data_IF_962569521681
#
_entry.id   IF_962569521681
#
_cell.length_a   1.000
_cell.length_b   1.000
_cell.length_c   1.000
_cell.angle_alpha   90.00
_cell.angle_beta   90.00
_cell.angle_gamma   90.00
#
_symmetry.space_group_name_H-M   'P 1'
#
loop_
_entity.id
_entity.type
_entity.pdbx_description
1 polymer ?
#
# COMPACT_ATOMS: atom_id res chain seq x y z
N UNK A 1 37.60 -25.78 -47.29
CA UNK A 1 37.70 -25.16 -48.80
C UNK A 1 35.66 -25.37 -49.60
N UNK A 2 35.27 -26.50 -48.60
CA UNK A 2 34.27 -26.89 -49.38
C UNK A 2 33.22 -26.05 -49.08
N UNK A 3 32.96 -25.58 -47.42
CA UNK A 3 32.15 -24.98 -46.43
C UNK A 3 32.10 -23.11 -47.03
N UNK A 4 33.25 -22.84 -47.14
CA UNK A 4 33.43 -21.53 -47.51
C UNK A 4 32.48 -21.13 -49.07
N UNK A 5 32.95 -22.13 -50.05
CA UNK A 5 32.00 -22.06 -51.25
C UNK A 5 30.93 -22.10 -50.56
N UNK A 6 30.37 -22.86 -50.31
CA UNK A 6 28.61 -23.15 -49.59
C UNK A 6 28.28 -21.96 -48.88
N UNK A 7 28.73 -21.49 -47.87
CA UNK A 7 28.52 -20.38 -47.04
C UNK A 7 28.35 -18.94 -48.31
N UNK A 8 29.23 -19.15 -49.60
CA UNK A 8 29.46 -17.67 -50.37
C UNK A 8 28.14 -17.68 -51.16
N UNK A 9 28.01 -19.26 -51.67
CA UNK A 9 26.67 -19.58 -52.44
C UNK A 9 25.64 -19.12 -51.73
N UNK A 10 25.31 -19.34 -50.03
CA UNK A 10 24.24 -19.12 -49.87
C UNK A 10 23.96 -17.69 -49.45
N UNK A 11 25.15 -17.28 -49.16
CA UNK A 11 25.16 -15.61 -49.51
C UNK A 11 25.03 -14.58 -50.57
N UNK A 12 25.30 -15.01 -51.49
CA UNK A 12 24.50 -14.47 -53.17
C UNK A 12 23.04 -14.81 -53.21
N UNK A 13 22.56 -16.43 -52.56
CA UNK A 13 21.32 -16.30 -52.72
C UNK A 13 20.61 -15.25 -51.80
N UNK A 14 20.80 -15.50 -50.43
CA UNK A 14 20.07 -13.94 -49.49
C UNK A 14 20.05 -12.43 -50.25
N UNK A 15 21.10 -11.93 -51.03
CA UNK A 15 21.55 -10.87 -51.74
C UNK A 15 20.40 -11.24 -52.83
N UNK A 16 20.45 -12.00 -53.40
CA UNK A 16 19.70 -12.10 -54.59
C UNK A 16 18.00 -11.96 -54.40
N UNK A 17 17.37 -12.63 -53.20
CA UNK A 17 16.38 -12.28 -52.77
C UNK A 17 16.41 -10.90 -51.90
N UNK A 18 16.81 -9.92 -52.08
CA UNK A 18 17.03 -8.36 -51.36
C UNK A 18 17.14 -8.47 -50.36
N UNK A 19 17.77 -9.55 -49.42
CA UNK A 19 17.70 -9.45 -48.00
C UNK A 19 19.31 -8.78 -47.45
N UNK A 20 18.96 -7.75 -46.29
CA UNK A 20 20.22 -6.85 -46.28
C UNK A 20 20.92 -7.55 -45.32
N UNK A 21 20.56 -8.75 -45.11
CA UNK A 21 21.82 -9.75 -43.73
C UNK A 21 22.47 -10.52 -44.65
N UNK A 22 24.00 -11.57 -44.18
CA UNK A 22 24.32 -12.27 -44.49
C UNK A 22 25.05 -13.04 -43.73
N UNK A 23 25.25 -14.05 -43.74
CA UNK A 23 25.95 -15.40 -43.12
C UNK A 23 27.43 -14.76 -43.03
N UNK A 24 27.76 -14.79 -41.65
CA UNK A 24 29.36 -14.46 -41.28
C UNK A 24 29.66 -15.77 -40.84
N UNK A 25 31.06 -16.41 -40.87
CA UNK A 25 31.48 -17.21 -39.98
C UNK A 25 32.24 -17.10 -38.89
N UNK A 26 32.29 -16.92 -38.00
CA UNK A 26 33.81 -16.44 -36.52
C UNK A 26 33.74 -17.52 -36.03
N UNK A 27 34.80 -17.97 -36.29
CA UNK A 27 35.79 -19.20 -35.02
C UNK A 27 35.16 -20.63 -35.62
N UNK A 28 34.40 -20.74 -34.86
CA UNK A 28 33.54 -22.53 -35.41
C UNK A 28 31.91 -22.12 -35.19
N UNK A 29 31.80 -21.25 -35.22
CA UNK A 29 30.21 -20.84 -35.31
C UNK A 29 29.52 -19.89 -36.62
N UNK A 30 28.28 -19.88 -36.71
CA UNK A 30 27.45 -18.70 -37.72
C UNK A 30 26.86 -17.98 -37.07
N UNK A 31 26.43 -16.54 -37.43
CA UNK A 31 26.34 -15.42 -37.33
C UNK A 31 25.61 -14.91 -38.39
N UNK A 32 24.25 -13.82 -38.11
CA UNK A 32 24.05 -13.14 -38.78
C UNK A 32 24.56 -11.59 -38.73
N UNK A 33 24.72 -11.01 -40.01
CA UNK A 33 25.01 -9.59 -39.78
C UNK A 33 24.74 -8.93 -40.96
N UNK A 34 24.27 -7.59 -40.39
CA UNK A 34 23.29 -6.82 -41.35
C UNK A 34 22.84 -5.85 -40.86
N UNK A 35 22.22 -4.58 -41.61
CA UNK A 35 21.41 -3.68 -40.92
C UNK A 35 20.02 -3.83 -40.18
N UNK A 36 20.44 -3.63 -38.84
CA UNK A 36 19.22 -3.59 -38.20
C UNK A 36 18.74 -3.06 -36.88
N UNK A 37 17.36 -2.73 -36.78
CA UNK A 37 17.17 -1.85 -35.57
C UNK A 37 18.05 -2.11 -34.55
N UNK A 38 17.72 -0.75 -33.91
CA UNK A 38 18.97 -0.63 -32.42
C UNK A 38 18.07 -1.28 -31.25
N UNK A 39 18.36 -1.95 -30.36
CA UNK A 39 17.79 -2.19 -29.07
C UNK A 39 16.95 -1.51 -28.24
N UNK A 40 17.62 0.01 -27.65
CA UNK A 40 17.03 0.48 -27.01
C UNK A 40 15.96 2.00 -27.95
N UNK A 41 15.93 1.99 -29.12
CA UNK A 41 15.09 3.17 -30.29
C UNK A 41 15.27 1.86 -31.74
N UNK A 42 13.65 1.55 -31.90
CA UNK A 42 13.30 0.96 -33.24
C UNK A 42 13.84 2.07 -34.48
N UNK A 43 14.00 2.88 -33.90
CA UNK A 43 13.17 3.53 -35.51
C UNK A 43 14.64 4.03 -36.18
N UNK A 44 15.32 3.64 -35.06
CA UNK A 44 17.21 3.66 -35.95
C UNK A 44 17.58 2.52 -36.05
N UNK A 45 18.11 2.67 -37.48
CA UNK A 45 19.05 1.18 -37.80
C UNK A 45 20.72 1.11 -37.73
N UNK A 46 21.39 0.35 -37.80
CA UNK A 46 23.07 0.01 -37.27
C UNK A 46 23.57 -1.42 -38.02
N UNK A 47 24.17 -1.29 -38.95
CA UNK A 47 24.76 -2.45 -38.65
C UNK A 47 25.44 -3.55 -37.32
N UNK A 48 24.86 -4.65 -37.32
CA UNK A 48 24.44 -5.21 -36.26
C UNK A 48 25.00 -6.76 -36.36
N UNK A 49 25.15 -7.14 -35.38
CA UNK A 49 25.23 -9.17 -35.68
C UNK A 49 24.24 -9.72 -34.91
N UNK A 50 23.71 -10.73 -34.97
CA UNK A 50 22.87 -12.22 -34.74
C UNK A 50 23.83 -13.23 -34.23
N UNK A 51 23.82 -13.43 -32.96
CA UNK A 51 24.94 -14.88 -32.73
C UNK A 51 23.62 -16.19 -33.00
N UNK A 52 23.58 -16.49 -33.98
CA UNK A 52 22.79 -17.83 -33.89
C UNK A 52 23.12 -19.21 -33.23
N UNK A 53 24.44 -19.30 -32.51
CA UNK A 53 24.86 -20.33 -31.82
C UNK A 53 24.88 -21.65 -32.53
N UNK A 54 25.07 -21.46 -33.68
CA UNK A 54 25.16 -22.92 -34.27
C UNK A 54 26.51 -23.03 -35.37
N UNK A 55 26.70 -24.40 -35.29
CA UNK A 55 28.31 -24.25 -36.31
C UNK A 55 28.54 -24.40 -37.01
N UNK A 56 29.32 -24.40 -37.19
CA UNK A 56 30.06 -23.86 -39.26
C UNK A 56 30.04 -25.49 -39.89
N UNK A 57 29.09 -26.04 -39.63
CA UNK A 57 28.43 -26.95 -40.50
C UNK A 57 27.31 -27.59 -41.66
N UNK A 58 27.08 -27.95 -42.02
CA UNK A 58 26.24 -28.05 -43.55
C UNK A 58 24.25 -27.85 -42.80
N UNK A 59 24.43 -28.36 -41.51
CA UNK A 59 23.22 -28.03 -40.59
C UNK A 59 22.96 -26.68 -40.12
N UNK A 60 24.01 -26.43 -39.68
CA UNK A 60 24.43 -24.88 -39.09
C UNK A 60 23.93 -23.97 -40.38
N UNK A 61 24.49 -24.37 -41.57
CA UNK A 61 24.42 -23.30 -42.53
C UNK A 61 22.79 -23.15 -42.90
N UNK A 62 22.13 -24.38 -43.17
CA UNK A 62 20.50 -24.41 -43.37
C UNK A 62 19.71 -24.00 -42.07
N UNK A 63 20.48 -23.79 -41.06
CA UNK A 63 19.88 -22.96 -39.65
C UNK A 63 19.52 -21.83 -40.00
N UNK A 64 20.96 -21.30 -40.30
CA UNK A 64 21.30 -20.00 -40.67
C UNK A 64 20.57 -18.83 -41.85
N UNK A 65 20.09 -20.33 -42.81
CA UNK A 65 19.03 -19.25 -43.75
C UNK A 65 18.33 -19.41 -43.57
N UNK A 66 17.45 -20.21 -42.51
CA UNK A 66 15.55 -20.48 -42.24
C UNK A 66 16.09 -19.16 -41.48
N UNK A 67 17.05 -18.72 -40.21
CA UNK A 67 16.91 -17.80 -39.37
C UNK A 67 17.01 -16.19 -40.26
N UNK A 68 18.11 -16.51 -41.50
CA UNK A 68 18.15 -15.19 -41.88
C UNK A 68 16.90 -14.80 -43.00
N UNK A 69 15.65 -15.87 -43.17
CA UNK A 69 14.98 -15.15 -43.78
C UNK A 69 13.47 -14.70 -42.86
N UNK A 70 13.76 -15.70 -41.67
CA UNK A 70 12.88 -15.00 -40.07
C UNK A 70 13.10 -13.87 -39.82
N UNK A 71 14.40 -13.50 -39.96
CA UNK A 71 14.32 -12.21 -39.00
C UNK A 71 14.21 -11.39 -40.40
N UNK A 72 14.44 -11.21 -41.79
CA UNK A 72 14.06 -10.59 -42.92
C UNK A 72 12.68 -10.67 -42.68
N UNK A 73 11.75 -11.49 -42.45
CA UNK A 73 10.32 -11.09 -42.83
C UNK A 73 9.78 -10.39 -41.35
N UNK A 74 10.47 -10.24 -40.01
CA UNK A 74 9.75 -9.55 -39.38
C UNK A 74 10.39 -8.65 -39.02
N UNK A 75 11.45 -7.86 -40.05
CA UNK A 75 11.70 -6.50 -40.35
C UNK A 75 11.42 -5.80 -41.65
N UNK A 76 10.77 -6.51 -42.39
CA UNK A 76 10.14 -5.92 -43.07
C UNK A 76 8.08 -5.87 -43.12
N UNK A 77 7.90 -6.98 -41.82
CA UNK A 77 6.67 -6.03 -41.17
C UNK A 77 7.05 -5.57 -40.01
N UNK A 78 7.74 -5.26 -39.69
CA UNK A 78 7.72 -3.88 -38.41
C UNK A 78 8.02 -5.00 -37.26
N UNK A 79 7.92 -5.89 -37.07
CA UNK A 79 7.68 -6.52 -35.87
C UNK A 79 9.15 -7.50 -34.95
N UNK A 80 10.14 -6.89 -35.53
CA UNK A 80 11.48 -7.29 -35.19
C UNK A 80 11.61 -7.16 -33.69
N UNK A 81 12.34 -7.81 -32.77
CA UNK A 81 12.49 -8.08 -31.28
C UNK A 81 13.58 -8.90 -31.44
N UNK A 82 14.62 -8.14 -30.70
CA UNK A 82 15.87 -8.51 -30.14
C UNK A 82 15.87 -9.70 -28.96
N UNK A 83 14.79 -9.69 -28.27
CA UNK A 83 14.66 -10.72 -27.20
C UNK A 83 14.04 -11.99 -27.52
N UNK A 84 13.90 -12.37 -28.87
CA UNK A 84 13.93 -13.62 -29.85
C UNK A 84 15.34 -13.98 -30.25
N UNK A 85 16.30 -13.13 -30.26
CA UNK A 85 17.52 -13.30 -31.15
C UNK A 85 18.96 -13.01 -30.21
N UNK A 86 18.71 -12.65 -29.27
CA UNK A 86 19.41 -12.54 -27.76
C UNK A 86 19.53 -14.22 -27.41
N UNK A 87 20.35 -14.89 -28.15
CA UNK A 87 20.94 -16.24 -28.11
C UNK A 87 21.05 -16.01 -25.87
N UNK A 88 20.68 -16.67 -25.34
CA UNK A 88 20.82 -16.59 -23.50
C UNK A 88 22.05 -16.82 -23.25
N UNK A 89 22.72 -15.94 -23.59
CA UNK A 89 24.19 -16.06 -22.59
C UNK A 89 23.47 -16.81 -21.04
N UNK A 90 24.36 -18.00 -21.10
CA UNK A 90 24.29 -18.10 -19.57
C UNK A 90 25.47 -17.16 -19.25
N UNK A 91 25.47 -15.98 -18.56
CA UNK A 91 25.90 -14.95 -18.66
C UNK A 91 26.18 -15.27 -17.16
N UNK A 92 27.93 -14.96 -17.00
CA UNK A 92 28.45 -14.73 -16.00
C UNK A 92 28.82 -13.75 -15.88
N UNK A 93 27.28 -13.04 -15.82
CA UNK A 93 26.77 -11.95 -14.79
C UNK A 93 25.21 -11.73 -14.44
N UNK A 94 24.80 -12.90 -14.71
CA UNK A 94 23.67 -12.96 -13.94
C UNK A 94 23.68 -12.61 -12.71
N UNK A 95 23.24 -11.69 -12.16
CA UNK A 95 22.46 -11.05 -11.26
C UNK A 95 22.35 -12.53 -10.42
N UNK A 96 23.34 -12.92 -9.43
CA UNK A 96 22.52 -14.00 -8.48
C UNK A 96 20.92 -14.11 -7.84
N UNK A 97 20.49 -15.09 -8.03
CA UNK A 97 19.40 -14.76 -8.23
C UNK A 97 18.51 -14.32 -7.41
N UNK A 98 19.20 -13.93 -6.19
CA UNK A 98 19.04 -12.80 -5.03
C UNK A 98 18.85 -11.63 -5.72
N UNK A 99 19.98 -11.17 -5.98
CA UNK A 99 19.92 -9.97 -6.65
C UNK A 99 18.82 -9.48 -7.90
N UNK A 100 18.28 -10.74 -8.73
CA UNK A 100 16.92 -10.54 -9.27
C UNK A 100 15.98 -10.29 -8.75
N UNK A 101 15.16 -10.54 -7.43
CA UNK A 101 14.48 -11.04 -6.74
C UNK A 101 14.41 -9.36 -5.94
N UNK A 102 15.81 -8.75 -5.34
CA UNK A 102 15.98 -7.64 -5.00
C UNK A 102 15.26 -5.98 -5.92
N UNK A 103 16.22 -6.94 -7.25
CA UNK A 103 16.04 -5.70 -8.06
C UNK A 103 14.32 -5.77 -8.25
N UNK A 104 13.46 -7.02 -8.51
CA UNK A 104 12.46 -7.01 -8.79
C UNK A 104 11.22 -5.90 -7.82
N UNK A 105 12.04 -6.37 -6.62
CA UNK A 105 10.94 -5.40 -5.52
C UNK A 105 11.91 -3.71 -5.59
N UNK A 106 12.90 -3.43 -5.77
CA UNK A 106 12.75 -2.90 -6.40
C UNK A 106 12.36 -1.38 -7.19
N UNK A 107 12.13 -2.39 -8.10
CA UNK A 107 11.33 -1.91 -9.22
C UNK A 107 10.02 -1.69 -8.85
N UNK A 108 9.60 -2.27 -7.92
CA UNK A 108 8.05 -2.57 -7.62
C UNK A 108 8.11 -1.47 -6.65
N UNK A 109 8.65 -1.27 -5.34
CA UNK A 109 8.53 0.15 -5.10
C UNK A 109 8.66 1.32 -5.52
N UNK A 110 9.62 1.56 -6.53
CA UNK A 110 9.74 2.91 -7.53
C UNK A 110 8.26 2.88 -7.97
N UNK A 111 7.62 1.73 -8.91
CA UNK A 111 5.89 1.70 -9.56
C UNK A 111 5.35 2.08 -8.27
N UNK A 112 5.08 1.70 -7.01
CA UNK A 112 4.17 2.02 -6.03
C UNK A 112 4.18 3.80 -5.29
N UNK A 113 5.37 3.90 -6.17
CA UNK A 113 5.61 5.75 -5.18
C UNK A 113 5.02 6.44 -6.51
N UNK A 114 5.21 5.99 -7.41
CA UNK A 114 5.05 6.70 -8.86
C UNK A 114 3.47 6.49 -9.42
N UNK A 115 2.69 5.72 -8.83
CA UNK A 115 1.72 5.66 -9.28
C UNK A 115 0.65 7.05 -8.57
N UNK A 116 -0.28 7.55 -9.93
CA UNK A 116 -0.76 8.91 -9.67
C UNK A 116 -1.59 9.11 -8.61
N UNK A 117 -2.28 7.86 -8.37
CA UNK A 117 -3.60 7.95 -7.25
C UNK A 117 -2.44 8.15 -5.85
N UNK A 118 -1.49 7.72 -5.29
CA UNK A 118 -0.42 7.57 -4.41
C UNK A 118 -0.36 9.29 -4.10
N UNK A 119 0.05 9.80 -5.17
CA UNK A 119 0.46 11.12 -4.81
C UNK A 119 -0.41 12.23 -4.28
N UNK A 120 -1.55 11.73 -4.02
CA UNK A 120 -2.59 12.85 -3.43
C UNK A 120 -2.24 12.39 -1.70
N UNK A 121 -1.34 11.45 -1.04
CA UNK A 121 -1.49 11.57 0.30
C UNK A 121 0.12 10.73 0.65
N UNK A 122 1.00 11.82 0.25
CA UNK A 122 2.82 10.87 0.26
C UNK A 122 2.85 10.10 1.65
N UNK A 123 2.40 11.37 2.58
CA UNK A 123 2.45 10.06 4.06
C UNK A 123 1.97 9.06 4.05
N UNK A 124 0.63 9.28 3.65
CA UNK A 124 -0.40 7.92 3.64
C UNK A 124 0.73 6.55 3.09
N UNK A 125 0.74 7.00 1.61
CA UNK A 125 1.75 5.88 0.29
C UNK A 125 2.56 5.56 1.61
N UNK A 126 3.58 6.32 2.20
CA UNK A 126 5.20 5.69 2.64
C UNK A 126 4.97 5.06 3.80
N UNK A 127 3.43 5.08 4.94
CA UNK A 127 3.06 4.38 6.11
C UNK A 127 2.35 3.16 5.29
N UNK A 128 1.65 3.13 4.15
CA UNK A 128 0.96 1.97 3.83
C UNK A 128 2.47 1.18 3.37
N UNK A 129 3.46 1.54 2.65
CA UNK A 129 4.50 0.83 1.41
C UNK A 129 5.28 0.16 3.14
N UNK A 130 5.56 0.76 3.98
CA UNK A 130 6.36 0.69 5.58
C UNK A 130 5.93 -0.25 6.64
N UNK A 131 4.15 0.04 6.60
CA UNK A 131 3.54 -0.88 7.30
C UNK A 131 3.29 -2.23 6.64
N UNK A 132 2.72 -2.61 5.29
CA UNK A 132 1.61 -3.26 5.26
C UNK A 132 2.03 -3.57 3.39
N UNK A 133 3.23 -3.23 3.12
CA UNK A 133 3.83 -4.07 2.00
C UNK A 133 4.99 -4.85 2.36
N UNK A 134 5.97 -3.70 2.78
CA UNK A 134 7.38 -3.86 3.12
C UNK A 134 7.83 -5.47 3.73
N UNK A 135 7.29 -5.20 5.00
CA UNK A 135 7.34 -6.09 6.10
C UNK A 135 7.19 -7.89 5.17
N UNK A 136 6.03 -8.08 4.60
CA UNK A 136 5.90 -9.00 3.72
C UNK A 136 6.74 -9.48 2.36
N UNK A 137 7.26 -8.02 2.12
CA UNK A 137 7.99 -8.30 0.85
C UNK A 137 9.66 -8.66 1.06
N UNK A 138 9.71 -8.14 2.08
CA UNK A 138 11.52 -8.79 2.81
C UNK A 138 11.55 -9.87 3.21
N UNK A 139 9.92 -10.80 3.74
CA UNK A 139 10.06 -11.84 4.38
C UNK A 139 9.97 -12.92 2.57
N UNK A 140 9.47 -12.98 1.69
CA UNK A 140 9.41 -12.89 0.17
C UNK A 140 10.88 -13.30 -0.06
N UNK A 141 11.27 -12.00 0.34
CA UNK A 141 12.84 -12.18 -0.49
C UNK A 141 13.60 -13.23 0.70
N UNK A 142 13.37 -13.40 1.82
CA UNK A 142 14.12 -13.67 2.29
C UNK A 142 14.28 -15.07 2.04
N UNK A 143 12.79 -15.93 1.81
CA UNK A 143 12.14 -17.20 1.27
C UNK A 143 12.90 -17.27 0.14
N UNK A 144 13.19 -16.77 -0.71
CA UNK A 144 13.20 -16.92 -2.20
C UNK A 144 14.72 -17.60 -2.13
N UNK A 145 15.42 -17.84 -1.14
CA UNK A 145 16.80 -18.45 -1.10
C UNK A 145 17.97 -18.23 -2.70
N UNK A 146 17.24 -16.84 -3.22
CA UNK A 146 18.10 -16.73 -4.19
C UNK A 146 17.53 -17.48 -5.79
N UNK A 147 16.11 -17.70 -5.67
CA UNK A 147 15.51 -17.85 -6.64
C UNK A 147 14.69 -16.97 -7.14
N UNK A 148 14.00 -17.22 -8.26
CA UNK A 148 13.01 -16.42 -9.08
C UNK A 148 11.75 -15.88 -8.13
N UNK A 149 11.23 -14.94 -7.91
CA UNK A 149 9.85 -14.39 -8.06
C UNK A 149 8.37 -15.70 -8.79
N UNK A 150 7.96 -16.73 -7.92
CA UNK A 150 7.03 -17.52 -8.59
C UNK A 150 5.39 -17.78 -7.70
N UNK A 151 4.65 -17.86 -8.66
CA UNK A 151 3.31 -18.30 -7.75
C UNK A 151 3.39 -19.25 -6.56
N UNK A 152 4.47 -19.91 -6.70
CA UNK A 152 4.16 -20.90 -5.57
C UNK A 152 4.99 -20.27 -4.54
N UNK A 153 6.05 -19.23 -4.93
CA UNK A 153 6.63 -18.68 -3.73
C UNK A 153 5.90 -17.56 -3.29
N UNK A 154 4.75 -16.87 -3.83
CA UNK A 154 3.77 -15.80 -3.44
C UNK A 154 3.11 -16.57 -2.29
N UNK A 155 2.45 -17.73 -2.73
CA UNK A 155 1.50 -18.74 -2.13
C UNK A 155 2.67 -18.90 -0.75
N UNK A 156 3.28 -19.78 -0.74
CA UNK A 156 4.71 -20.57 0.57
C UNK A 156 4.52 -19.19 1.24
N UNK A 157 4.60 -17.57 0.84
CA UNK A 157 4.79 -16.76 1.71
C UNK A 157 3.17 -16.19 2.38
N UNK A 158 2.52 -16.16 1.90
CA UNK A 158 1.44 -16.48 2.40
C UNK A 158 0.67 -17.69 3.43
N UNK A 159 1.14 -18.46 3.10
CA UNK A 159 0.80 -19.49 4.40
C UNK A 159 1.90 -19.41 5.45
N UNK A 160 2.99 -18.95 5.04
CA UNK A 160 4.04 -18.83 6.38
C UNK A 160 3.60 -18.08 8.00
N UNK A 161 1.84 -17.65 7.23
CA UNK A 161 1.12 -16.82 8.54
C UNK A 161 0.00 -17.85 8.65
N UNK A 162 -0.46 -17.37 9.99
CA UNK A 162 -1.55 -17.90 10.41
C UNK A 162 -2.99 -17.79 9.52
N UNK A 163 -3.33 -18.96 9.64
CA UNK A 163 -5.06 -18.97 9.07
C UNK A 163 -5.88 -17.44 9.53
N UNK A 164 -6.68 -17.39 8.81
CA UNK A 164 -7.86 -16.24 9.30
C UNK A 164 -6.63 -15.18 10.15
N UNK A 165 -5.80 -14.85 10.40
CA UNK A 165 -4.68 -13.48 10.94
C UNK A 165 -4.95 -12.25 9.93
N UNK A 166 -4.92 -11.57 10.96
CA UNK A 166 -4.92 -9.88 9.90
C UNK A 166 -3.43 -9.76 8.78
N UNK A 167 -2.51 -10.46 9.77
CA UNK A 167 -1.26 -10.31 9.04
C UNK A 167 -1.61 -11.03 7.82
N UNK A 168 -1.75 -11.83 7.50
CA UNK A 168 -1.95 -13.17 6.39
C UNK A 168 -3.08 -12.02 5.59
N UNK A 169 -3.66 -11.83 6.05
CA UNK A 169 -4.87 -10.68 4.64
C UNK A 169 -3.88 -9.99 4.06
N UNK A 170 -3.03 -9.07 5.33
CA UNK A 170 -2.25 -7.75 4.78
C UNK A 170 -1.10 -8.52 3.79
N UNK A 171 -0.24 -9.66 4.17
CA UNK A 171 0.59 -10.70 3.51
C UNK A 171 0.03 -10.76 1.55
N UNK A 172 -1.58 -11.30 1.60
CA UNK A 172 -2.28 -11.28 0.33
C UNK A 172 -2.70 -10.37 -0.43
N UNK A 173 -2.62 -9.12 0.71
CA UNK A 173 -2.75 -7.61 -0.47
C UNK A 173 -2.00 -7.66 -1.16
N UNK A 174 -0.72 -7.45 -0.03
CA UNK A 174 0.71 -6.75 -0.70
C UNK A 174 1.13 -8.00 -2.10
N UNK A 175 1.34 -8.95 -1.99
CA UNK A 175 1.79 -10.35 -2.66
C UNK A 175 1.03 -10.23 -3.96
N UNK A 176 -0.23 -9.97 -3.59
CA UNK A 176 -1.32 -9.88 -4.62
C UNK A 176 -1.18 -8.79 -5.58
N UNK A 177 -0.49 -7.69 -5.24
CA UNK A 177 -0.07 -6.21 -5.67
C UNK A 177 1.42 -6.04 -6.44
N UNK A 178 1.80 -7.32 -6.01
CA UNK A 178 3.39 -7.43 -6.53
C UNK A 178 3.16 -8.39 -8.17
N UNK A 179 2.15 -9.44 -7.66
CA UNK A 179 1.88 -10.41 -8.76
C UNK A 179 1.60 -9.78 -10.01
N UNK A 180 0.41 -8.98 -9.86
CA UNK A 180 -0.08 -7.97 -10.36
C UNK A 180 0.98 -7.57 -11.49
N UNK A 181 1.27 -6.73 -10.62
CA UNK A 181 3.18 -5.97 -11.13
C UNK A 181 3.86 -6.53 -12.55
N UNK A 182 4.39 -7.52 -11.74
CA UNK A 182 5.39 -9.27 -12.14
C UNK A 182 4.35 -9.76 -13.20
N UNK A 183 2.89 -9.32 -13.51
CA UNK A 183 2.09 -10.08 -14.42
C UNK A 183 2.44 -11.65 -14.03
N UNK A 184 2.41 -11.95 -12.81
CA UNK A 184 2.44 -13.18 -12.39
C UNK A 184 0.89 -13.96 -11.98
N UNK A 185 0.67 -15.08 -12.72
CA UNK A 185 -1.10 -15.46 -12.52
C UNK A 185 -1.22 -15.75 -11.13
N UNK A 186 -2.22 -15.32 -10.59
CA UNK A 186 -2.38 -16.06 -9.20
C UNK A 186 -3.75 -17.42 -9.17
N UNK A 187 -3.32 -18.26 -8.28
CA UNK A 187 -4.59 -18.95 -8.56
C UNK A 187 -5.98 -18.11 -7.94
N UNK A 188 -6.69 -18.80 -8.59
CA UNK A 188 -7.95 -18.53 -8.25
C UNK A 188 -8.78 -18.34 -7.16
N UNK A 189 -8.31 -19.25 -6.17
CA UNK A 189 -8.95 -19.84 -4.67
C UNK A 189 -7.93 -18.25 -3.51
N UNK A 190 -7.20 -17.24 -4.14
CA UNK A 190 -6.19 -16.37 -3.21
C UNK A 190 -6.68 -15.97 -2.31
N UNK A 191 -7.84 -15.20 -2.81
CA UNK A 191 -8.79 -14.51 -1.82
C UNK A 191 -9.38 -15.19 -0.74
N UNK A 192 -9.78 -16.53 -1.08
CA UNK A 192 -9.99 -17.41 0.30
C UNK A 192 -8.79 -18.15 0.94
N UNK A 193 -7.63 -18.09 0.42
CA UNK A 193 -6.51 -18.45 1.23
C UNK A 193 -6.18 -17.43 1.90
N UNK A 194 -6.60 -16.28 1.59
CA UNK A 194 -6.01 -14.86 2.56
C UNK A 194 -6.94 -14.84 3.37
N UNK A 195 -8.10 -15.11 3.18
CA UNK A 195 -9.37 -14.44 3.90
C UNK A 195 -9.48 -14.93 5.29
N UNK A 196 -9.19 -16.68 5.08
CA UNK A 196 -9.96 -17.87 6.13
C UNK A 196 -11.37 -17.85 6.60
N UNK A 197 -12.00 -19.00 6.78
CA UNK A 197 -13.48 -19.32 7.40
C UNK A 197 -13.90 -17.52 8.29
N UNK A 198 -14.10 -16.43 7.88
CA UNK A 198 -14.06 -15.71 8.74
C UNK A 198 -15.22 -15.77 9.89
N UNK A 199 -15.17 -15.36 10.97
CA UNK A 199 -16.27 -14.08 12.09
C UNK A 199 -15.59 -14.35 13.48
N UNK A 200 -15.05 -12.61 14.14
CA UNK A 200 -15.67 -12.68 15.77
C UNK A 200 -15.04 -13.24 16.55
N UNK A 201 -13.40 -13.09 16.77
CA UNK A 201 -13.04 -13.18 17.88
C UNK A 201 -12.64 -11.52 18.13
N UNK A 202 -13.26 -10.66 18.09
CA UNK A 202 -13.43 -9.31 18.86
C UNK A 202 -13.70 -9.71 20.07
N UNK A 203 -12.41 -9.72 21.23
CA UNK A 203 -12.72 -10.00 22.69
C UNK A 203 -13.63 -8.51 22.87
N UNK A 204 -14.20 -8.92 23.75
CA UNK A 204 -14.93 -7.51 24.15
C UNK A 204 -14.38 -6.95 25.17
N UNK A 205 -14.00 -5.76 24.79
CA UNK A 205 -13.49 -4.63 25.59
C UNK A 205 -14.53 -3.69 26.34
N UNK A 206 -13.88 -3.96 27.79
CA UNK A 206 -14.85 -2.98 28.17
C UNK A 206 -14.42 -1.33 28.42
N UNK A 207 -15.60 -0.74 28.30
CA UNK A 207 -14.95 0.90 27.46
C UNK A 207 -14.81 1.91 29.33
N UNK A 208 -14.33 2.75 29.17
CA UNK A 208 -14.38 3.37 30.58
C UNK A 208 -15.61 4.37 30.47
N UNK A 209 -16.03 4.33 31.38
CA UNK A 209 -17.59 5.21 32.17
C UNK A 209 -16.84 6.99 31.80
N UNK A 210 -17.29 7.70 31.95
CA UNK A 210 -18.05 9.43 31.71
C UNK A 210 -16.96 10.24 32.82
N UNK A 211 -17.21 9.27 34.34
CA UNK A 211 -16.24 9.28 35.49
C UNK A 211 -14.93 9.25 35.67
N UNK A 212 -14.53 7.57 35.02
CA UNK A 212 -13.30 7.35 34.96
C UNK A 212 -12.51 7.98 33.55
N UNK A 213 -13.28 8.49 32.91
CA UNK A 213 -12.82 9.52 31.49
C UNK A 213 -11.91 11.35 32.52
N UNK A 214 -13.41 11.38 33.69
CA UNK A 214 -12.56 12.81 34.27
C UNK A 214 -11.81 12.24 34.87
N UNK A 215 -11.59 11.09 35.88
CA UNK A 215 -10.76 10.65 37.21
C UNK A 215 -8.85 10.47 36.07
N UNK A 216 -9.34 9.96 35.03
CA UNK A 216 -8.20 9.77 34.22
C UNK A 216 -7.35 10.60 33.42
N UNK A 217 -8.30 12.08 33.29
CA UNK A 217 -7.52 13.26 32.72
C UNK A 217 -6.96 14.28 33.90
N UNK A 218 -7.43 13.95 35.37
CA UNK A 218 -6.49 14.43 36.62
C UNK A 218 -5.01 13.98 36.20
N UNK A 219 -4.73 12.62 36.11
CA UNK A 219 -3.61 12.01 36.52
C UNK A 219 -2.75 12.48 35.27
N UNK A 220 -3.05 13.53 34.34
CA UNK A 220 -1.78 13.47 33.43
C UNK A 220 -1.43 14.82 33.72
N UNK A 221 -0.18 14.87 34.36
CA UNK A 221 0.57 15.81 34.79
C UNK A 221 0.92 17.28 33.81
N UNK A 222 1.20 16.53 32.00
CA UNK A 222 1.29 17.76 31.38
C UNK A 222 0.19 18.74 31.14
N UNK A 223 -0.06 20.01 30.80
CA UNK A 223 -1.55 20.36 30.67
C UNK A 223 -1.60 20.78 29.11
N UNK A 224 -0.48 20.63 28.34
CA UNK A 224 -0.92 20.24 27.17
C UNK A 224 -1.06 18.92 26.90
N UNK A 225 -0.73 17.98 27.52
CA UNK A 225 -1.54 16.53 27.09
C UNK A 225 -2.64 16.57 27.43
N UNK A 226 -3.32 17.32 28.22
CA UNK A 226 -4.58 17.06 28.94
C UNK A 226 -5.61 17.84 28.14
N UNK A 227 -4.93 18.69 27.99
CA UNK A 227 -6.05 19.52 26.74
C UNK A 227 -6.00 18.14 25.37
N UNK A 228 -5.03 17.81 25.10
CA UNK A 228 -5.21 16.40 24.01
C UNK A 228 -6.12 15.45 24.47
N UNK A 229 -5.81 15.10 25.47
CA UNK A 229 -6.69 13.92 26.21
C UNK A 229 -8.20 15.01 26.04
N UNK A 230 -8.71 15.77 26.59
CA UNK A 230 -9.59 16.60 26.55
C UNK A 230 -10.33 16.68 25.26
N UNK A 231 -9.81 16.86 24.01
CA UNK A 231 -10.29 16.93 22.90
C UNK A 231 -10.80 15.38 22.08
N UNK A 232 -10.19 14.81 22.30
CA UNK A 232 -10.43 13.38 21.92
C UNK A 232 -11.43 12.53 22.89
N UNK A 233 -11.55 12.69 23.62
CA UNK A 233 -13.02 12.51 24.58
C UNK A 233 -14.28 13.15 24.17
N UNK A 234 -14.27 14.73 24.68
CA UNK A 234 -15.24 15.74 24.06
C UNK A 234 -15.26 15.70 22.90
N UNK A 235 -15.19 15.03 21.61
CA UNK A 235 -14.58 15.41 20.02
C UNK A 235 -14.54 14.09 19.65
N UNK A 236 -14.51 12.92 20.08
CA UNK A 236 -14.08 11.87 19.33
C UNK A 236 -13.09 11.29 18.63
N UNK A 237 -12.14 12.74 18.19
CA UNK A 237 -10.62 12.63 16.99
C UNK A 237 -9.68 11.40 17.53
N UNK A 238 -9.66 11.09 15.80
CA UNK A 238 -8.77 9.65 16.09
C UNK A 238 -7.26 10.66 16.51
N UNK A 239 -6.61 9.87 16.85
CA UNK A 239 -5.14 10.58 17.78
C UNK A 239 -4.26 11.39 16.93
N UNK A 240 -4.45 11.36 15.63
CA UNK A 240 -3.24 12.16 14.91
C UNK A 240 -4.76 13.37 14.41
N UNK A 241 -5.82 13.53 14.54
CA UNK A 241 -6.73 14.42 14.08
C UNK A 241 -6.42 15.59 15.52
N UNK A 242 -5.98 15.22 16.63
CA UNK A 242 -6.19 16.22 17.67
C UNK A 242 -5.15 17.08 17.52
N UNK A 243 -3.96 17.02 16.36
CA UNK A 243 -3.16 17.73 15.64
C UNK A 243 -3.27 18.75 14.70
N UNK A 244 -4.68 18.38 14.07
CA UNK A 244 -4.95 18.88 12.95
C UNK A 244 -6.28 19.20 12.63
N UNK A 245 -6.76 19.92 13.57
CA UNK A 245 -7.99 20.34 13.76
C UNK A 245 -7.94 22.28 14.04
N UNK A 246 -9.13 22.78 13.66
CA UNK A 246 -9.50 24.23 13.55
C UNK A 246 -10.34 24.26 15.03
N UNK A 247 -9.71 24.96 15.62
CA UNK A 247 -10.11 25.14 17.25
C UNK A 247 -10.60 26.67 17.63
N UNK A 248 -10.61 27.98 16.70
CA UNK A 248 -11.66 28.89 16.71
C UNK A 248 -12.69 29.00 16.97
N UNK A 249 -13.80 27.82 16.96
CA UNK A 249 -14.61 27.85 17.20
C UNK A 249 -15.04 27.22 18.59
N UNK A 250 -14.07 27.46 19.67
CA UNK A 250 -14.38 27.15 20.98
C UNK A 250 -13.95 28.33 21.88
N UNK A 251 -13.95 29.66 21.09
CA UNK A 251 -13.47 31.21 21.45
C UNK A 251 -15.11 31.15 21.97
N UNK A 252 -15.75 32.37 22.91
CA UNK A 252 -16.18 32.84 23.32
C UNK A 252 -17.29 33.11 22.01
N UNK A 253 -18.58 32.96 22.15
CA UNK A 253 -19.79 33.19 21.50
C UNK A 253 -19.93 32.17 20.15
N UNK A 254 -18.78 31.16 20.07
CA UNK A 254 -18.79 30.05 19.09
C UNK A 254 -19.44 29.15 19.04
N UNK A 255 -19.68 28.44 18.30
CA UNK A 255 -20.45 27.38 18.07
C UNK A 255 -19.88 26.14 18.47
N UNK A 256 -18.80 25.92 19.26
CA UNK A 256 -18.31 24.51 19.71
C UNK A 256 -18.23 23.59 18.90
N UNK A 257 -18.27 23.70 17.19
CA UNK A 257 -18.23 22.41 16.24
C UNK A 257 -16.41 22.57 16.43
N UNK A 258 -15.81 21.56 15.86
CA UNK A 258 -14.32 21.33 15.73
C UNK A 258 -14.41 21.07 13.77
N UNK A 259 -13.46 21.66 13.53
CA UNK A 259 -13.39 21.04 12.06
C UNK A 259 -11.64 20.50 12.38
N UNK A 260 -12.05 19.62 11.40
CA UNK A 260 -10.88 18.83 11.35
C UNK A 260 -10.45 18.69 9.89
N UNK A 261 -9.52 19.19 9.46
CA UNK A 261 -8.71 19.53 8.39
C UNK A 261 -8.27 18.18 7.55
N UNK A 262 -8.38 18.83 6.24
CA UNK A 262 -8.05 18.00 5.11
C UNK A 262 -7.10 17.34 5.01
N UNK A 263 -5.69 17.42 5.92
CA UNK A 263 -4.65 16.86 6.08
C UNK A 263 -4.49 15.22 6.82
N UNK A 264 -5.74 15.16 7.50
CA UNK A 264 -5.54 13.85 7.95
C UNK A 264 -6.29 12.47 7.02
N UNK A 265 -6.39 11.22 7.69
CA UNK A 265 -6.29 9.79 7.29
C UNK A 265 -7.98 10.03 6.61
N UNK A 266 -8.74 10.74 7.16
CA UNK A 266 -9.94 10.72 7.54
C UNK A 266 -10.65 11.87 6.27
N UNK A 267 -9.97 12.42 6.13
CA UNK A 267 -10.17 13.96 5.77
C UNK A 267 -11.03 14.97 6.35
N UNK A 268 -11.25 15.95 5.42
CA UNK A 268 -12.46 17.21 6.23
C UNK A 268 -13.54 16.83 6.39
N UNK A 269 -13.81 16.76 7.92
CA UNK A 269 -15.08 16.56 8.70
C UNK A 269 -15.48 17.74 9.46
N UNK A 270 -16.48 17.73 10.63
CA UNK A 270 -16.56 18.70 11.52
C UNK A 270 -17.48 17.81 12.80
N UNK A 271 -16.75 17.73 13.93
CA UNK A 271 -17.18 16.87 15.02
C UNK A 271 -17.51 17.95 16.13
N UNK A 272 -18.86 17.94 16.65
CA UNK A 272 -19.46 18.49 17.92
C UNK A 272 -18.91 17.82 19.20
N UNK A 273 -19.39 18.58 20.57
CA UNK A 273 -18.95 17.63 21.76
C UNK A 273 -20.38 16.76 22.21
N UNK A 274 -19.78 15.68 22.59
CA UNK A 274 -21.26 15.30 23.33
C UNK A 274 -20.38 14.88 24.81
N UNK A 275 -21.18 15.71 25.50
CA UNK A 275 -20.69 16.59 26.60
C UNK A 275 -20.39 17.55 26.36
N UNK A 276 -21.24 19.08 26.19
CA UNK A 276 -20.69 19.87 25.67
C UNK A 276 -19.68 20.73 26.94
N UNK A 277 -20.18 20.90 27.95
CA UNK A 277 -19.72 20.79 29.51
C UNK A 277 -18.72 20.61 29.40
N UNK A 278 -17.80 19.56 28.60
CA UNK A 278 -16.13 19.07 28.89
C UNK A 278 -15.34 20.00 28.60
N UNK A 279 -15.59 20.81 27.34
CA UNK A 279 -15.10 21.58 26.81
C UNK A 279 -14.56 23.28 28.02
N UNK A 280 -15.59 23.45 29.27
CA UNK A 280 -15.34 24.26 30.14
C UNK A 280 -14.38 23.20 31.23
N UNK A 281 -14.56 21.76 31.62
CA UNK A 281 -13.76 21.74 32.35
C UNK A 281 -12.73 20.35 32.28
N UNK A 282 -12.36 20.88 30.69
CA UNK A 282 -10.65 20.42 30.10
C UNK A 282 -10.03 21.56 29.70
N UNK A 283 -10.42 23.07 30.04
CA UNK A 283 -10.00 24.19 29.31
C UNK A 283 -9.69 24.07 28.29
N UNK A 284 -10.74 23.72 26.88
CA UNK A 284 -10.68 23.43 25.70
C UNK A 284 -10.42 24.69 24.62
N UNK A 285 -11.44 25.60 25.79
CA UNK A 285 -11.17 27.46 25.21
C UNK A 285 -10.07 27.85 24.57
N UNK A 286 -9.18 27.33 25.62
CA UNK A 286 -7.58 28.31 25.52
C UNK A 286 -6.88 27.58 23.97
N UNK A 287 -7.17 26.95 23.74
CA UNK A 287 -7.22 25.99 21.94
C UNK A 287 -7.36 27.01 20.71
N UNK A 288 -8.36 28.03 21.18
CA UNK A 288 -9.57 28.96 20.24
C UNK A 288 -8.32 30.11 20.08
N UNK A 289 -7.77 30.24 21.19
CA UNK A 289 -6.81 31.96 20.73
C UNK A 289 -5.19 31.52 20.84
N UNK A 290 -5.07 30.05 21.43
CA UNK A 290 -3.30 29.80 21.44
C UNK A 290 -3.47 27.89 21.15
N UNK A 291 -3.77 27.79 20.13
CA UNK A 291 -3.44 26.31 19.55
C UNK A 291 -2.14 26.00 19.46
N UNK A 292 -0.98 26.99 19.84
CA UNK A 292 0.48 26.31 20.61
C UNK A 292 0.36 25.40 22.04
N UNK A 293 -1.02 25.86 22.81
CA UNK A 293 -0.35 25.09 24.12
C UNK A 293 -0.88 23.37 23.90
N UNK A 294 -1.34 22.97 22.30
CA UNK A 294 -0.92 21.50 22.24
C UNK A 294 -0.04 21.24 22.78
N UNK A 295 0.77 19.54 22.59
CA UNK A 295 2.17 19.36 22.86
C UNK A 295 2.63 19.61 21.55
N UNK A 296 3.98 20.06 21.57
CA UNK A 296 5.33 20.19 20.55
C UNK A 296 5.19 19.12 20.14
N UNK A 297 4.88 18.60 19.69
CA UNK A 297 5.28 17.20 18.57
C UNK A 297 5.58 17.40 16.90
N UNK A 298 6.48 16.57 16.00
CA UNK A 298 6.38 16.91 14.98
C UNK A 298 4.93 16.36 13.93
N UNK A 299 4.43 17.19 13.29
CA UNK A 299 3.36 17.66 12.81
C UNK A 299 3.61 17.71 10.93
N UNK A 300 4.85 18.11 10.72
CA UNK A 300 5.33 18.30 9.33
C UNK A 300 5.50 17.21 8.87
N UNK A 301 4.13 17.19 7.67
CA UNK A 301 3.79 15.36 7.01
C UNK A 301 4.63 15.21 6.07
N UNK A 302 6.00 15.99 5.75
CA UNK A 302 7.12 15.92 4.76
C UNK A 302 8.37 15.15 5.29
N UNK A 303 8.25 15.71 6.92
CA UNK A 303 9.16 15.45 8.01
C UNK A 303 8.58 13.90 8.82
N UNK A 304 7.47 13.37 8.73
CA UNK A 304 6.88 12.72 9.39
C UNK A 304 5.32 11.88 9.13
N UNK A 305 4.88 11.15 9.37
CA UNK A 305 3.49 10.83 8.96
C UNK A 305 2.56 10.77 10.11
N UNK A 306 0.99 10.54 9.72
CA UNK A 306 0.11 10.86 10.60
C UNK A 306 0.12 9.27 11.60
N UNK A 307 0.27 8.31 11.37
CA UNK A 307 1.14 7.36 12.02
C UNK A 307 1.80 7.66 12.87
N UNK A 308 2.67 8.08 12.86
CA UNK A 308 3.90 8.62 13.86
C UNK A 308 3.55 9.40 14.83
N UNK A 309 2.32 10.73 14.03
CA UNK A 309 2.13 11.21 15.60
C UNK A 309 1.04 11.13 15.59
N UNK A 310 0.29 9.75 15.38
CA UNK A 310 -1.05 9.29 16.68
C UNK A 310 -0.30 8.18 17.20
N UNK A 311 0.56 7.37 17.01
CA UNK A 311 1.57 6.57 17.84
C UNK A 311 2.17 7.94 19.28
N UNK A 312 2.89 8.85 19.18
CA UNK A 312 3.14 9.76 19.98
C UNK A 312 2.22 9.86 21.21
N UNK A 313 0.73 10.03 20.79
CA UNK A 313 -0.59 10.12 21.64
C UNK A 313 -0.95 8.94 22.60
N UNK A 314 -0.23 7.61 21.77
CA UNK A 314 -0.35 6.09 22.46
C UNK A 314 0.77 6.04 23.38
N UNK A 315 1.61 6.41 22.79
CA UNK A 315 3.35 6.11 23.67
C UNK A 315 3.24 7.18 25.11
N UNK A 316 2.15 8.82 24.89
CA UNK A 316 2.20 9.30 25.93
C UNK A 316 1.26 9.14 27.29
N UNK A 317 0.24 8.43 26.69
CA UNK A 317 -1.00 7.66 27.39
C UNK A 317 -0.05 6.45 28.15
N UNK A 318 0.78 5.73 27.31
CA UNK A 318 1.49 4.47 28.32
C UNK A 318 2.27 5.01 28.96
N UNK A 319 3.23 6.03 29.00
CA UNK A 319 4.33 6.72 29.65
C UNK A 319 3.56 7.51 30.80
N UNK A 320 2.27 7.77 31.29
CA UNK A 320 1.54 8.07 32.20
C UNK A 320 1.05 7.11 32.67
N UNK A 321 1.22 6.06 31.98
CA UNK A 321 0.12 4.72 32.80
C UNK A 321 -1.00 4.78 33.39
N UNK A 322 -1.83 5.49 31.87
CA UNK A 322 -3.35 5.68 32.13
C UNK A 322 -3.95 4.66 31.88
N UNK A 323 -5.00 4.55 32.56
CA UNK A 323 -6.38 2.98 32.73
C UNK A 323 -6.67 3.11 31.01
N UNK A 324 -6.54 4.26 30.23
CA UNK A 324 -7.73 4.16 29.14
C UNK A 324 -6.61 4.39 28.39
N UNK A 325 -7.34 3.54 26.80
CA UNK A 325 -6.14 4.27 25.71
C UNK A 325 -6.92 4.88 24.91
N UNK A 326 -6.23 5.57 24.14
CA UNK A 326 -7.16 7.15 23.26
C UNK A 326 -7.58 6.74 22.07
N UNK A 327 -8.24 5.20 21.84
CA UNK A 327 -9.13 4.53 20.83
C UNK A 327 -10.07 4.66 22.10
N UNK A 328 -10.03 4.30 23.49
CA UNK A 328 -11.03 3.60 24.83
C UNK A 328 -11.93 5.00 24.27
N UNK A 329 -11.25 6.70 24.47
CA UNK A 329 -11.82 7.79 24.91
C UNK A 329 -12.96 7.75 22.90
N UNK A 330 -12.31 7.45 21.87
CA UNK A 330 -12.94 7.47 20.36
C UNK A 330 -14.06 6.53 20.31
N UNK A 331 -14.16 5.76 21.23
CA UNK A 331 -15.16 4.52 21.48
C UNK A 331 -16.40 4.91 22.25
N UNK A 332 -16.44 5.26 23.37
CA UNK A 332 -16.76 5.77 24.28
C UNK A 332 -17.67 6.99 23.77
N UNK A 333 -17.19 7.98 22.69
CA UNK A 333 -17.88 8.63 22.44
C UNK A 333 -19.15 8.57 21.01
N UNK A 334 -18.53 7.42 20.56
CA UNK A 334 -19.27 6.81 19.63
C UNK A 334 -20.76 6.01 20.42
N UNK A 335 -20.03 5.60 21.05
CA UNK A 335 -21.20 4.57 22.21
C UNK A 335 -22.22 5.88 22.59
N UNK A 336 -21.78 6.95 23.11
CA UNK A 336 -22.54 8.27 23.84
C UNK A 336 -23.73 8.74 22.64
N UNK A 337 -22.95 8.92 21.50
CA UNK A 337 -24.11 9.11 20.40
C UNK A 337 -25.15 7.89 19.89
N UNK A 338 -24.75 6.89 20.24
CA UNK A 338 -25.95 5.70 20.03
C UNK A 338 -26.93 6.24 20.73
N UNK A 339 -26.60 6.50 22.12
CA UNK A 339 -27.14 6.40 23.52
C UNK A 339 -28.46 7.57 23.47
N UNK A 340 -27.99 8.89 22.68
CA UNK A 340 -28.60 10.02 22.31
C UNK A 340 -29.59 9.38 21.35
N UNK A 341 -29.56 8.58 20.62
CA UNK A 341 -29.88 8.10 19.24
C UNK A 341 -29.60 9.15 18.04
N UNK A 342 -28.43 9.41 18.34
CA UNK A 342 -27.96 10.28 16.95
C UNK A 342 -28.14 9.18 15.63
N UNK A 343 -28.10 9.48 14.59
CA UNK A 343 -28.28 8.47 13.26
C UNK A 343 -27.18 8.13 13.05
N UNK A 344 -26.63 6.46 12.73
CA UNK A 344 -25.36 6.20 12.35
C UNK A 344 -24.91 7.38 11.24
N UNK A 345 -25.46 7.41 9.87
CA UNK A 345 -25.24 7.96 8.84
C UNK A 345 -24.52 9.64 9.35
N UNK A 346 -25.03 10.42 10.60
CA UNK A 346 -24.40 11.52 10.99
C UNK A 346 -22.85 11.39 12.07
N UNK A 347 -23.19 10.30 12.71
CA UNK A 347 -22.29 9.91 13.67
C UNK A 347 -20.83 9.06 12.73
N UNK A 348 -21.16 8.66 11.78
CA UNK A 348 -20.00 8.29 10.58
C UNK A 348 -19.52 9.48 10.21
N UNK A 349 -19.97 10.12 9.49
CA UNK A 349 -19.39 11.37 9.03
C UNK A 349 -18.48 12.31 9.88
N UNK A 350 -19.27 12.74 11.49
CA UNK A 350 -18.87 13.60 12.51
C UNK A 350 -17.31 12.82 12.92
N UNK A 351 -17.38 11.51 12.71
CA UNK A 351 -16.35 11.04 13.11
C UNK A 351 -15.21 10.31 11.30
N UNK A 352 -15.29 11.02 10.59
CA UNK A 352 -14.75 10.99 9.27
C UNK A 352 -14.36 9.63 8.73
N UNK A 353 -16.07 9.00 8.63
CA UNK A 353 -15.60 7.56 7.77
C UNK A 353 -16.95 7.51 7.32
N UNK A 354 -17.07 5.85 6.32
CA UNK A 354 -18.40 5.28 6.14
C UNK A 354 -19.07 4.80 7.16
N UNK A 355 -20.34 4.68 7.04
CA UNK A 355 -21.34 3.94 8.04
C UNK A 355 -20.88 2.42 8.09
N UNK A 356 -20.49 1.68 6.91
CA UNK A 356 -20.05 0.71 6.90
C UNK A 356 -18.88 0.56 8.10
N UNK A 357 -17.91 1.31 8.02
CA UNK A 357 -16.96 1.06 9.06
C UNK A 357 -17.38 1.24 10.12
N UNK A 358 -18.46 2.23 10.35
CA UNK A 358 -18.90 2.83 12.01
C UNK A 358 -19.48 1.65 12.36
N UNK A 359 -20.22 0.98 11.91
CA UNK A 359 -21.51 -0.24 12.15
C UNK A 359 -20.71 -1.36 12.77
N UNK A 360 -19.52 -1.56 11.87
CA UNK A 360 -18.60 -2.91 11.98
C UNK A 360 -17.68 -2.61 13.06
N UNK A 361 -17.47 -1.61 13.27
CA UNK A 361 -16.46 -1.13 14.40
C UNK A 361 -17.12 -0.86 15.94
N UNK A 362 -18.12 0.12 15.94
CA UNK A 362 -18.85 0.61 17.16
C UNK A 362 -19.97 -0.24 17.57
N UNK A 363 -20.75 -0.97 16.49
CA UNK A 363 -21.90 -1.22 16.56
C UNK A 363 -22.11 -2.73 17.41
N UNK A 364 -20.69 -3.58 17.13
CA UNK A 364 -20.43 -4.31 18.19
C UNK A 364 -20.63 -4.74 19.31
N UNK A 365 -20.45 -3.30 19.71
CA UNK A 365 -20.64 -2.96 21.33
C UNK A 365 -21.44 -2.45 21.81
N UNK A 366 -22.77 -2.38 21.05
CA UNK A 366 -24.34 -2.02 21.77
C UNK A 366 -24.81 -3.42 22.81
N UNK A 367 -24.35 -3.65 23.84
CA UNK A 367 -25.32 -4.53 24.55
C UNK A 367 -26.82 -4.66 24.70
N UNK A 368 -27.45 -5.17 25.00
CA UNK A 368 -28.79 -5.32 25.13
C UNK A 368 -29.34 -4.29 26.07
N UNK A 369 -28.48 -3.71 26.74
CA UNK A 369 -28.68 -3.02 27.66
C UNK A 369 -28.97 -1.69 27.18
N UNK A 370 -27.85 -1.48 25.99
CA UNK A 370 -28.12 0.12 25.04
C UNK A 370 -28.78 0.04 24.13
N UNK A 371 -29.26 -1.17 23.45
CA UNK A 371 -30.47 -1.25 22.18
C UNK A 371 -31.85 -1.05 23.60
N UNK A 372 -32.09 -1.30 24.91
CA UNK A 372 -32.98 -1.09 25.79
C UNK A 372 -33.16 0.75 26.01
N UNK A 373 -31.93 1.03 26.04
CA UNK A 373 -32.07 2.45 26.51
C UNK A 373 -32.45 3.52 25.78
N UNK A 374 -32.02 2.88 23.47
CA UNK A 374 -31.61 3.76 23.58
C UNK A 374 -33.38 3.70 22.59
N UNK A 375 -34.54 2.21 22.62
CA UNK A 375 -36.00 2.18 22.50
C UNK A 375 -36.43 3.08 23.61
N UNK A 376 -36.12 2.77 25.09
CA UNK A 376 -36.96 3.91 25.85
C UNK A 376 -37.09 5.17 25.22
N UNK A 377 -35.42 5.64 25.26
CA UNK A 377 -35.68 6.87 24.55
C UNK A 377 -36.59 7.65 23.36
N UNK A 378 -36.77 6.53 22.45
CA UNK A 378 -37.21 7.08 21.68
C UNK A 378 -38.71 6.86 21.90
N UNK A 379 -39.37 5.43 22.20
CA UNK A 379 -40.25 5.48 22.77
C UNK A 379 -40.74 7.17 23.54
N UNK A 380 -39.89 7.51 24.50
CA UNK A 380 -40.35 8.86 25.44
C UNK A 380 -40.40 10.19 24.54
N UNK A 381 -39.64 10.33 23.58
CA UNK A 381 -40.03 11.03 22.20
C UNK A 381 -41.30 10.88 21.35
N UNK A 382 -41.98 9.81 21.43
CA UNK A 382 -43.33 9.44 20.57
C UNK A 382 -43.92 10.16 21.40
N UNK A 383 -44.19 9.96 23.02
CA UNK A 383 -45.16 10.34 24.10
C UNK A 383 -45.19 11.42 24.48
N UNK A 384 -44.25 12.26 23.97
CA UNK A 384 -43.65 13.97 23.84
C UNK A 384 -43.98 14.59 23.06
#
# INVERSE_FOLDING_TARGET
MEFEKALNSANTRLAAQGSKLRIEQRGSRLNLRGVLPLRLNPDQTKLQRISLGVMADPAGLDHALNAASLVRLQIDQGCFDWSAWSSRRSDANALEPTQAVDAALKRFEKAFFNDPRRRRSPSGSRTTWSGAYLPYLRRLSHQSDGGTISADLLLQTLMSYEDGSRSRQQCATALAALARFLEIPLPDDWREEAGGYGLHRARFRQLPTDRQILEAALTIPNPSWRLAYGLMATYGLRNHEVFFCDCSALAEGGDRVLRVLPTTKTGEHQSWPFHPEWVERFGLQELADNPKALPAIRTDLRKTTLQQVGRRVSEQFRRYALPITPYDLRHAWAVRTIHIGLPDTVAARMMGHSVAIHTRTYHHWITRRDQQQAVDAALARHRA
#
